data_IF_336397335446
#
_entry.id   IF_336397335446
#
_cell.length_a   1.000
_cell.length_b   1.000
_cell.length_c   1.000
_cell.angle_alpha   90.00
_cell.angle_beta   90.00
_cell.angle_gamma   90.00
#
_symmetry.space_group_name_H-M   'P 1'
#
loop_
_entity.id
_entity.type
_entity.pdbx_description
1 polymer ?
#
# COMPACT_ATOMS: atom_id res chain seq x y z
N UNK A 1 52.10 -49.44 -34.93
CA UNK A 1 50.65 -49.60 -34.93
C UNK A 1 50.43 -50.08 -34.03
N UNK A 2 49.65 -48.89 -32.55
CA UNK A 2 49.02 -49.51 -31.12
C UNK A 2 47.73 -48.41 -31.48
N UNK A 3 46.75 -49.12 -31.13
CA UNK A 3 45.35 -48.52 -31.37
C UNK A 3 44.94 -47.74 -30.01
N UNK A 4 44.00 -46.33 -30.78
CA UNK A 4 43.43 -45.46 -29.62
C UNK A 4 42.68 -46.02 -28.98
N UNK A 5 42.15 -46.37 -27.69
CA UNK A 5 40.57 -46.74 -27.17
C UNK A 5 40.39 -45.22 -26.92
N UNK A 6 39.24 -44.58 -28.23
CA UNK A 6 38.16 -43.71 -27.26
C UNK A 6 37.43 -44.51 -26.24
N UNK A 7 37.41 -43.70 -24.88
CA UNK A 7 36.51 -44.02 -23.76
C UNK A 7 35.40 -43.29 -24.10
N UNK A 8 34.28 -43.02 -24.23
CA UNK A 8 33.00 -42.23 -24.60
C UNK A 8 32.63 -41.97 -22.68
N UNK A 9 32.71 -41.02 -22.21
CA UNK A 9 32.45 -40.86 -21.04
C UNK A 9 30.57 -40.61 -21.21
N UNK A 10 29.83 -41.40 -20.76
CA UNK A 10 28.23 -40.90 -20.61
C UNK A 10 28.05 -40.09 -19.61
N UNK A 11 27.85 -38.90 -19.93
CA UNK A 11 27.84 -37.71 -18.59
C UNK A 11 25.99 -38.03 -18.19
N UNK A 12 25.83 -38.32 -17.07
CA UNK A 12 24.55 -38.97 -16.43
C UNK A 12 23.80 -37.17 -15.71
N UNK A 13 23.37 -36.59 -16.41
CA UNK A 13 22.38 -35.47 -15.98
C UNK A 13 21.42 -35.61 -14.71
N UNK A 14 21.61 -35.35 -13.71
CA UNK A 14 20.81 -35.60 -12.50
C UNK A 14 19.74 -34.07 -12.51
N UNK A 15 18.49 -34.44 -13.06
CA UNK A 15 17.53 -33.37 -13.01
C UNK A 15 17.47 -33.18 -11.43
N UNK A 16 17.95 -32.39 -10.84
CA UNK A 16 17.03 -32.37 -9.31
C UNK A 16 16.16 -31.07 -9.50
N UNK A 17 14.56 -31.90 -9.16
CA UNK A 17 13.66 -31.59 -8.94
C UNK A 17 13.60 -30.23 -8.00
N UNK A 18 13.56 -29.03 -8.02
CA UNK A 18 13.33 -28.80 -7.01
C UNK A 18 11.96 -27.77 -6.82
N UNK A 19 11.69 -28.50 -5.16
CA UNK A 19 10.09 -28.40 -4.71
C UNK A 19 9.93 -27.40 -4.31
N UNK A 20 9.32 -26.09 -5.39
CA UNK A 20 9.20 -25.08 -4.01
C UNK A 20 8.13 -25.48 -3.36
N UNK A 21 8.44 -25.38 -1.99
CA UNK A 21 7.19 -25.44 -1.03
C UNK A 21 6.40 -23.63 -0.92
N UNK A 22 5.52 -23.35 -1.92
CA UNK A 22 4.84 -22.22 -1.39
C UNK A 22 4.41 -22.08 -0.23
N UNK A 23 5.18 -21.22 1.20
CA UNK A 23 4.49 -20.98 1.88
C UNK A 23 3.10 -20.38 2.29
N UNK A 24 1.87 -20.48 2.18
CA UNK A 24 0.65 -19.78 2.39
C UNK A 24 0.92 -18.70 3.29
N UNK A 25 1.38 -17.85 3.70
CA UNK A 25 1.46 -16.99 4.28
C UNK A 25 -0.45 -16.87 4.69
N UNK A 26 -0.62 -17.14 6.19
CA UNK A 26 -1.91 -16.64 6.55
C UNK A 26 -2.32 -14.58 6.24
N UNK A 27 -3.08 -15.05 4.93
CA UNK A 27 -3.57 -13.56 5.10
C UNK A 27 -3.94 -12.31 5.99
N UNK A 28 -3.65 -11.34 5.91
CA UNK A 28 -3.35 -10.18 7.01
C UNK A 28 -4.82 -10.09 7.00
N UNK A 29 -5.55 -9.89 8.28
CA UNK A 29 -6.63 -9.32 8.82
C UNK A 29 -6.83 -8.17 8.81
N UNK A 30 -8.00 -7.40 8.47
CA UNK A 30 -8.36 -6.23 8.56
C UNK A 30 -8.25 -5.47 10.01
N UNK A 31 -8.18 -4.71 10.33
CA UNK A 31 -8.04 -3.95 11.42
C UNK A 31 -9.11 -2.91 11.62
N UNK A 32 -8.89 -1.47 10.74
CA UNK A 32 -9.74 -0.79 10.51
C UNK A 32 -10.23 -0.74 9.47
N UNK A 33 -11.21 0.18 8.81
CA UNK A 33 -11.47 0.67 7.38
C UNK A 33 -11.34 1.65 6.85
N UNK A 34 -11.41 2.27 5.98
CA UNK A 34 -11.21 3.69 5.48
C UNK A 34 -11.82 4.34 4.20
N UNK A 35 -11.69 5.29 3.81
CA UNK A 35 -12.66 5.67 2.61
C UNK A 35 -11.45 7.20 2.38
N UNK A 36 -11.53 6.87 0.75
CA UNK A 36 -10.75 8.20 0.64
C UNK A 36 -11.93 8.78 -0.91
N UNK A 37 -12.34 10.07 -0.37
CA UNK A 37 -13.62 10.46 -1.47
C UNK A 37 -13.06 12.15 -1.69
N UNK A 38 -13.21 12.35 -3.09
CA UNK A 38 -13.15 13.55 -3.92
C UNK A 38 -14.40 14.30 -4.06
N UNK A 39 -14.47 15.07 -3.30
CA UNK A 39 -15.13 16.22 -3.52
C UNK A 39 -15.40 17.10 -4.49
N UNK A 40 -14.36 17.90 -5.03
CA UNK A 40 -14.30 18.65 -6.39
C UNK A 40 -14.46 17.94 -7.77
N UNK A 41 -14.30 18.45 -8.89
CA UNK A 41 -13.69 17.92 -10.24
C UNK A 41 -12.77 17.48 -10.55
N UNK A 42 -11.48 17.51 -9.65
CA UNK A 42 -10.17 16.78 -10.17
C UNK A 42 -10.49 15.51 -9.83
N UNK A 43 -8.85 14.84 -10.86
CA UNK A 43 -8.61 13.91 -10.43
C UNK A 43 -7.17 13.51 -9.55
N UNK A 44 -6.92 12.40 -8.89
CA UNK A 44 -5.90 12.71 -8.32
C UNK A 44 -5.45 11.02 -7.92
N UNK A 45 -4.10 11.33 -8.56
CA UNK A 45 -2.82 9.88 -8.08
C UNK A 45 -3.20 10.16 -6.86
N UNK A 46 -3.30 8.81 -5.70
CA UNK A 46 -3.16 8.22 -4.26
C UNK A 46 -2.03 7.17 -4.53
N UNK A 47 -1.63 7.19 -3.23
CA UNK A 47 -0.34 6.78 -2.93
C UNK A 47 -0.54 6.16 -1.72
N UNK A 48 -0.38 4.84 -0.41
CA UNK A 48 -0.79 4.66 0.35
C UNK A 48 0.69 4.42 0.96
N UNK A 49 1.91 3.97 1.55
CA UNK A 49 3.01 3.56 2.45
C UNK A 49 3.15 3.68 3.99
N UNK A 50 3.29 2.66 4.16
CA UNK A 50 3.89 2.16 5.57
C UNK A 50 4.97 1.55 6.06
N UNK A 51 5.57 2.49 7.23
CA UNK A 51 6.53 1.58 7.59
C UNK A 51 6.33 1.20 8.96
N UNK A 52 7.18 0.16 9.58
CA UNK A 52 6.47 -0.70 10.54
C UNK A 52 8.38 -1.49 11.30
N UNK A 53 8.59 -0.75 11.93
CA UNK A 53 10.08 -1.98 12.06
C UNK A 53 9.90 -3.10 12.77
N UNK A 54 8.50 -3.55 13.43
CA UNK A 54 8.77 -4.68 14.12
C UNK A 54 7.19 -5.54 13.71
N UNK A 55 6.37 -5.29 12.86
CA UNK A 55 5.62 -6.09 12.54
C UNK A 55 5.26 -5.81 11.14
N UNK A 56 5.58 -6.40 10.21
CA UNK A 56 4.46 -5.84 8.55
C UNK A 56 3.47 -5.21 8.67
N UNK A 57 3.49 -3.98 8.25
CA UNK A 57 2.08 -3.55 7.95
C UNK A 57 1.53 -3.75 6.60
N UNK A 58 0.00 -3.71 6.20
CA UNK A 58 -0.55 -4.33 4.74
C UNK A 58 -1.61 -3.83 4.84
N UNK A 59 -1.63 -3.34 3.71
CA UNK A 59 -3.31 -2.61 3.12
C UNK A 59 -4.27 -3.51 1.89
N UNK A 60 -4.86 -3.14 2.43
CA UNK A 60 -5.80 -4.13 1.86
C UNK A 60 -6.88 -3.23 0.96
N UNK A 61 -7.04 -3.10 -0.45
CA UNK A 61 -7.92 -2.89 -0.96
C UNK A 61 -9.17 -3.23 -1.39
N UNK A 62 -10.55 -3.15 -0.68
CA UNK A 62 -11.23 -3.62 -0.32
C UNK A 62 -12.30 -3.90 -1.74
N UNK A 63 -11.58 -3.34 -2.86
CA UNK A 63 -12.66 -3.80 -3.84
C UNK A 63 -12.53 -4.61 -4.65
N UNK A 64 -10.77 -4.92 -4.78
CA UNK A 64 -10.42 -5.79 -5.61
C UNK A 64 -9.95 -6.94 -4.57
N UNK A 65 -10.10 -7.46 -3.34
CA UNK A 65 -9.57 -7.94 -2.43
C UNK A 65 -8.36 -8.30 -2.44
N UNK A 66 -7.42 -7.34 -2.89
CA UNK A 66 -5.81 -7.16 -3.15
C UNK A 66 -5.06 -6.83 -1.95
N UNK A 67 -4.49 -7.32 -1.23
CA UNK A 67 -2.81 -6.31 -0.10
C UNK A 67 -1.75 -6.68 -0.56
N UNK A 68 -0.81 -5.56 -0.28
CA UNK A 68 0.47 -5.05 -0.36
C UNK A 68 0.65 -3.99 0.94
N UNK A 69 1.99 -3.87 0.90
CA UNK A 69 2.37 -2.77 1.74
C UNK A 69 2.48 -1.69 1.06
N UNK A 70 1.98 -1.55 -0.05
CA UNK A 70 1.48 0.05 -0.63
C UNK A 70 0.38 -0.21 -1.70
N UNK A 71 -0.60 0.49 -1.41
CA UNK A 71 -1.43 0.89 -2.15
C UNK A 71 -1.69 2.20 -3.69
N UNK A 72 -2.06 1.98 -4.53
CA UNK A 72 -2.35 3.15 -5.45
C UNK A 72 -3.23 3.55 -6.20
N UNK A 73 -3.88 4.23 -5.86
CA UNK A 73 -5.66 4.99 -6.79
C UNK A 73 -5.58 5.90 -7.86
N UNK A 74 -6.17 6.07 -8.76
CA UNK A 74 -6.60 7.25 -9.15
C UNK A 74 -8.66 7.30 -9.26
N UNK A 75 -8.55 8.55 -8.61
CA UNK A 75 -9.41 8.88 -8.02
C UNK A 75 -10.09 10.10 -8.59
N UNK A 76 -11.62 10.06 -8.44
CA UNK A 76 -12.26 11.51 -8.94
C UNK A 76 -13.68 11.53 -8.27
N UNK A 77 -14.34 12.81 -8.50
CA UNK A 77 -15.71 12.25 -8.09
C UNK A 77 -16.73 11.39 -8.62
N UNK A 78 -17.39 10.59 -7.25
CA UNK A 78 -18.15 9.32 -7.87
C UNK A 78 -17.30 8.13 -8.22
N UNK A 79 -15.74 7.99 -8.18
CA UNK A 79 -14.76 7.19 -7.91
C UNK A 79 -13.51 7.29 -6.92
N UNK A 80 -14.53 6.90 -5.74
CA UNK A 80 -13.63 6.81 -4.54
C UNK A 80 -13.09 5.13 -4.41
N UNK A 81 -12.02 5.47 -3.21
CA UNK A 81 -10.96 4.32 -2.82
C UNK A 81 -11.96 3.58 -1.58
N UNK A 82 -11.57 2.59 -1.27
CA UNK A 82 -11.97 2.02 -0.12
C UNK A 82 -10.88 1.25 0.11
N UNK A 83 -10.36 1.04 1.49
CA UNK A 83 -8.78 0.26 1.89
C UNK A 83 -9.11 -0.32 3.54
N UNK A 84 -8.25 -1.10 3.61
CA UNK A 84 -8.02 -1.36 5.19
C UNK A 84 -6.86 -1.74 5.52
N UNK A 85 -6.39 -0.93 6.63
CA UNK A 85 -5.03 -1.50 7.67
C UNK A 85 -5.06 -2.57 8.28
N UNK A 86 -4.03 -3.62 7.71
CA UNK A 86 -4.04 -4.81 8.10
C UNK A 86 -2.67 -5.37 9.23
N UNK A 87 -2.59 -6.43 9.63
CA UNK A 87 -1.56 -7.13 9.93
C UNK A 87 -1.70 -8.52 10.02
N UNK A 88 -0.63 -9.16 9.56
CA UNK A 88 -0.11 -10.92 9.22
C UNK A 88 -0.57 -11.50 11.14
N UNK A 89 -1.45 -12.21 10.87
CA UNK A 89 -1.81 -12.48 12.54
C UNK A 89 -1.18 -13.60 12.75
N UNK A 90 0.27 -13.22 13.93
CA UNK A 90 0.74 -14.59 14.69
C UNK A 90 0.55 -14.41 15.88
N UNK A 91 -0.57 -13.87 16.66
CA UNK A 91 -0.45 -14.04 18.44
C UNK A 91 -0.36 -12.18 19.06
N UNK A 92 -0.38 -11.49 18.47
CA UNK A 92 0.05 -10.08 18.86
C UNK A 92 0.05 -8.89 17.58
N UNK A 93 -0.61 -8.31 18.00
CA UNK A 93 -0.95 -7.21 17.00
C UNK A 93 -0.09 -6.02 17.62
N UNK A 94 1.39 -5.19 17.23
CA UNK A 94 2.22 -4.64 17.46
C UNK A 94 1.42 -3.19 16.90
N UNK A 95 1.02 -2.08 16.78
CA UNK A 95 0.34 -1.03 16.54
C UNK A 95 1.25 0.19 16.16
N UNK A 96 2.29 0.17 16.73
CA UNK A 96 3.63 0.82 16.41
C UNK A 96 3.70 1.21 14.68
N UNK A 97 2.47 1.95 14.33
CA UNK A 97 2.99 2.47 12.75
C UNK A 97 2.72 3.49 12.48
N UNK A 98 3.71 3.78 11.43
CA UNK A 98 3.18 5.55 11.00
C UNK A 98 3.11 5.11 9.15
N UNK A 99 2.12 5.85 8.70
CA UNK A 99 1.90 5.44 7.42
C UNK A 99 1.69 6.64 6.89
N UNK A 100 1.62 6.79 5.45
CA UNK A 100 1.43 8.24 4.82
C UNK A 100 0.33 7.84 3.73
N UNK A 101 -0.53 8.85 3.50
CA UNK A 101 -1.76 9.18 2.10
C UNK A 101 -0.78 10.23 2.00
N UNK A 102 0.00 10.08 0.20
CA UNK A 102 0.08 11.28 -0.52
C UNK A 102 -1.19 11.10 -1.65
N UNK A 103 -1.45 12.48 -2.01
CA UNK A 103 -2.74 12.65 -2.73
C UNK A 103 -2.07 13.91 -3.91
N UNK A 104 -1.74 13.05 -5.13
CA UNK A 104 -1.73 14.78 -6.26
C UNK A 104 -2.35 14.51 -7.46
N UNK A 105 -3.01 16.15 -7.49
CA UNK A 105 -3.94 16.70 -8.17
C UNK A 105 -3.86 16.51 -9.92
N UNK A 106 -3.93 15.65 -10.67
CA UNK A 106 -3.60 15.10 -11.93
C UNK A 106 -4.53 15.60 -13.07
N UNK A 107 -5.37 16.35 -12.64
CA UNK A 107 -6.43 17.27 -13.68
C UNK A 107 -5.78 18.30 -14.58
N UNK A 108 -4.95 18.74 -13.92
CA UNK A 108 -3.87 19.39 -14.58
C UNK A 108 -2.19 19.14 -14.80
N UNK A 109 -1.34 18.79 -15.66
CA UNK A 109 -0.52 19.02 -16.05
C UNK A 109 0.73 20.12 -15.52
N UNK A 110 1.45 20.54 -14.52
CA UNK A 110 1.55 21.71 -14.45
C UNK A 110 3.26 21.26 -14.33
N UNK A 111 4.07 22.30 -14.94
CA UNK A 111 5.46 22.08 -14.75
C UNK A 111 5.77 22.11 -13.40
N UNK A 112 6.84 21.97 -13.02
CA UNK A 112 7.67 21.88 -11.69
C UNK A 112 7.88 23.65 -10.94
N UNK A 113 8.05 24.38 -12.27
CA UNK A 113 8.53 25.59 -12.05
C UNK A 113 6.72 26.35 -12.14
N UNK A 114 6.00 26.13 -12.29
CA UNK A 114 4.65 26.49 -12.43
C UNK A 114 4.04 26.48 -11.18
N UNK A 115 4.39 25.65 -10.10
CA UNK A 115 4.13 25.34 -9.06
C UNK A 115 2.49 25.26 -8.73
N UNK A 116 1.74 24.91 -9.65
CA UNK A 116 0.68 24.45 -9.69
C UNK A 116 -0.08 23.26 -8.87
N UNK A 117 0.63 21.87 -8.71
CA UNK A 117 -0.10 20.57 -8.70
C UNK A 117 -0.58 20.95 -7.34
N UNK A 118 -1.56 20.77 -7.24
CA UNK A 118 -2.26 20.49 -5.59
C UNK A 118 -2.00 18.99 -5.30
N UNK A 119 -0.97 19.06 -3.88
CA UNK A 119 -1.33 17.71 -3.10
C UNK A 119 -1.67 17.95 -2.05
N UNK A 120 -2.19 16.92 -1.27
CA UNK A 120 -2.15 16.78 0.18
C UNK A 120 -1.42 14.98 0.79
N UNK A 121 -0.73 15.50 1.96
CA UNK A 121 -0.24 14.44 2.39
C UNK A 121 -0.54 14.34 4.16
N UNK A 122 -1.55 12.89 4.24
CA UNK A 122 -2.11 12.54 5.49
C UNK A 122 -0.80 12.14 6.35
N UNK A 123 -0.41 12.05 7.43
CA UNK A 123 0.69 11.41 7.96
C UNK A 123 -0.34 10.80 9.43
N UNK A 124 -0.14 9.64 9.22
CA UNK A 124 -0.74 8.57 10.20
C UNK A 124 -0.34 7.68 10.87
N UNK A 125 0.31 8.50 12.71
CA UNK A 125 0.78 7.81 13.37
C UNK A 125 -0.46 6.68 14.04
N UNK A 126 -0.27 5.75 14.38
CA UNK A 126 -0.68 4.49 15.71
C UNK A 126 0.41 3.90 16.61
N UNK A 127 -0.05 4.24 17.58
CA UNK A 127 0.47 3.36 19.10
C UNK A 127 -0.18 2.71 19.74
N UNK A 128 -1.61 2.24 19.43
CA UNK A 128 -2.49 1.56 19.58
C UNK A 128 -3.84 1.68 19.12
N UNK A 129 -5.11 0.83 19.31
CA UNK A 129 -6.14 0.82 18.52
C UNK A 129 -6.66 1.76 18.10
N UNK A 130 -7.04 2.03 17.09
CA UNK A 130 -8.44 2.89 17.05
C UNK A 130 -8.10 4.51 17.43
N UNK A 131 -6.73 4.46 17.95
CA UNK A 131 -6.29 5.75 18.05
C UNK A 131 -5.30 6.23 17.47
N UNK A 132 -5.41 7.08 16.29
CA UNK A 132 -4.05 7.57 15.14
C UNK A 132 -4.09 8.57 15.76
N UNK A 133 -3.10 9.59 15.78
CA UNK A 133 -2.57 10.62 15.33
C UNK A 133 -2.41 11.13 14.09
N UNK A 134 -3.66 11.89 13.48
CA UNK A 134 -3.47 12.55 12.04
C UNK A 134 -2.95 13.41 11.70
N UNK A 135 -1.96 14.44 11.26
CA UNK A 135 -1.30 15.46 10.46
C UNK A 135 -2.53 15.62 9.22
N UNK A 136 -2.31 16.30 8.53
CA UNK A 136 -2.88 16.43 7.46
C UNK A 136 -2.09 17.66 6.57
N UNK A 137 -0.83 17.45 5.70
CA UNK A 137 -0.27 18.92 4.94
C UNK A 137 -1.47 19.11 3.34
N UNK A 138 -1.34 20.36 3.66
CA UNK A 138 -1.88 20.67 2.33
C UNK A 138 -1.06 21.94 1.75
N UNK A 139 -1.17 21.52 0.22
CA UNK A 139 -0.01 21.83 -0.59
C UNK A 139 -0.52 22.76 -1.43
N UNK A 140 -0.18 23.84 -1.88
CA UNK A 140 -0.78 25.01 -3.30
C UNK A 140 -2.38 25.09 -3.28
N UNK A 141 -2.60 25.29 -1.97
CA UNK A 141 -4.09 25.27 -1.99
C UNK A 141 -5.33 24.49 -1.86
N UNK A 142 -4.77 23.06 -1.99
CA UNK A 142 -5.70 21.88 -1.32
C UNK A 142 -6.43 21.99 -0.21
N UNK A 143 -7.23 21.46 0.07
CA UNK A 143 -8.19 21.78 1.03
C UNK A 143 -8.87 19.98 1.85
N UNK A 144 -7.52 19.60 1.83
CA UNK A 144 -7.91 18.17 2.39
C UNK A 144 -7.99 18.01 3.80
N UNK A 145 -8.75 16.71 4.04
CA UNK A 145 -9.36 16.78 5.77
C UNK A 145 -9.54 15.17 6.09
N UNK A 146 -9.58 14.60 7.17
CA UNK A 146 -10.24 13.59 7.78
C UNK A 146 -11.67 13.53 8.60
N UNK A 147 -12.07 12.80 8.71
CA UNK A 147 -13.28 12.57 9.38
C UNK A 147 -12.89 11.15 10.78
N UNK A 148 -12.78 11.04 11.80
CA UNK A 148 -12.78 9.59 12.58
C UNK A 148 -13.71 9.14 12.38
N UNK A 149 -14.21 7.54 11.97
CA UNK A 149 -15.65 7.07 12.30
C UNK A 149 -15.38 5.92 13.13
N UNK A 150 -16.36 6.42 14.24
CA UNK A 150 -16.33 5.34 15.68
C UNK A 150 -16.46 3.97 15.48
N UNK A 151 -15.20 3.20 15.76
CA UNK A 151 -15.44 1.56 15.63
C UNK A 151 -14.86 1.35 14.29
N UNK A 152 -14.95 1.75 13.45
CA UNK A 152 -14.16 1.86 11.66
C UNK A 152 -12.85 2.01 11.58
N UNK A 153 -12.44 3.53 11.79
CA UNK A 153 -11.09 4.32 11.40
C UNK A 153 -11.31 5.48 10.37
N UNK A 154 -10.77 5.93 9.91
CA UNK A 154 -11.50 7.13 8.94
C UNK A 154 -11.42 7.46 7.85
N UNK A 155 -11.80 8.50 7.64
CA UNK A 155 -12.41 8.97 6.19
C UNK A 155 -11.77 10.05 5.54
N UNK A 156 -11.07 10.18 4.53
CA UNK A 156 -10.28 10.84 3.81
C UNK A 156 -10.56 11.74 2.53
N UNK A 157 -11.07 13.06 2.78
CA UNK A 157 -11.51 14.11 1.84
C UNK A 157 -10.48 14.60 0.92
N UNK A 158 -10.21 14.87 -0.37
CA UNK A 158 -9.47 15.08 -0.91
C UNK A 158 -10.27 16.74 -1.85
N UNK A 159 -9.82 18.03 -1.69
CA UNK A 159 -10.23 18.85 -2.53
C UNK A 159 -9.17 20.13 -2.89
#
# INVERSE_FOLDING_TARGET
MKKNTITTMLASAIFASATFIAYAENPPTAHTTHNITVNNSSKWYVKIVGISPFQPAYFIDQTNNVYSSELNYTLSKGNSAQYAFAFSFNGSTDFNVAYTITAIDTSQSADADQKKTKSCTFIVGANGPADPNIHVENYQGAQCSYQVIAGKGENFTLN
#
